data_IF_414888930011
#
_entry.id   IF_414888930011
#
_cell.length_a   1.000
_cell.length_b   1.000
_cell.length_c   1.000
_cell.angle_alpha   90.00
_cell.angle_beta   90.00
_cell.angle_gamma   90.00
#
_symmetry.space_group_name_H-M   'P 1'
#
loop_
_entity.id
_entity.type
_entity.pdbx_description
1 polymer ?
#
# COMPACT_ATOMS: atom_id res chain seq x y z
N UNK A 1 -18.49 -13.60 5.96
CA UNK A 1 -17.18 -14.09 6.07
C UNK A 1 -16.73 -12.69 7.26
N UNK A 2 -15.91 -13.08 8.08
CA UNK A 2 -15.48 -12.27 9.32
C UNK A 2 -14.07 -11.05 8.40
N UNK A 3 -13.95 -10.12 8.62
CA UNK A 3 -12.79 -9.20 8.41
C UNK A 3 -11.82 -9.40 9.51
N UNK A 4 -10.68 -9.77 8.94
CA UNK A 4 -9.21 -9.80 10.22
C UNK A 4 -8.56 -9.09 10.24
N UNK A 5 -8.68 -8.34 8.94
CA UNK A 5 -7.57 -7.08 9.24
C UNK A 5 -6.47 -7.58 8.13
N UNK A 6 -6.28 -8.45 7.74
CA UNK A 6 -5.39 -9.20 6.94
C UNK A 6 -5.15 -8.01 5.27
N UNK A 7 -3.70 -7.61 5.20
CA UNK A 7 -3.77 -6.30 4.18
C UNK A 7 -3.84 -6.94 2.51
N UNK A 8 -3.54 -8.19 2.54
CA UNK A 8 -2.97 -8.78 1.17
C UNK A 8 -4.83 -9.65 0.50
N UNK A 9 -5.10 -10.59 1.88
CA UNK A 9 -5.99 -11.87 1.85
C UNK A 9 -5.23 -12.79 0.55
N UNK A 10 -4.18 -12.80 0.82
CA UNK A 10 -3.59 -14.33 -0.79
C UNK A 10 -3.07 -13.25 -1.62
N UNK A 11 -3.22 -11.76 -2.20
CA UNK A 11 -3.19 -11.42 -3.16
C UNK A 11 -1.96 -11.38 -4.28
N UNK A 12 -1.13 -11.24 -3.22
CA UNK A 12 0.44 -11.42 -2.82
C UNK A 12 1.16 -12.54 -2.07
N UNK A 13 0.54 -13.55 -1.75
CA UNK A 13 1.71 -14.30 -0.95
C UNK A 13 1.66 -15.73 -1.51
N UNK A 14 3.28 -15.83 -2.06
CA UNK A 14 3.93 -16.82 -3.02
C UNK A 14 3.89 -18.28 -2.26
N UNK A 15 4.48 -19.07 -3.39
CA UNK A 15 4.28 -20.51 -2.64
C UNK A 15 5.25 -21.17 -1.47
N UNK A 16 6.25 -20.02 -1.55
CA UNK A 16 6.83 -19.89 0.24
C UNK A 16 6.20 -19.27 0.78
N UNK A 17 5.00 -18.82 1.22
CA UNK A 17 4.51 -18.33 2.51
C UNK A 17 4.77 -17.22 2.78
N UNK A 18 5.35 -16.16 1.62
CA UNK A 18 5.92 -14.80 2.27
C UNK A 18 5.22 -13.99 1.34
N UNK A 19 5.68 -12.90 1.16
CA UNK A 19 4.84 -11.53 0.33
C UNK A 19 5.13 -11.30 -0.85
N UNK A 20 4.81 -11.12 -1.88
CA UNK A 20 5.67 -10.48 -2.93
C UNK A 20 6.06 -9.04 -3.11
N UNK A 21 7.02 -8.81 -3.20
CA UNK A 21 6.73 -7.37 -3.04
C UNK A 21 7.84 -6.26 -3.94
N UNK A 22 7.30 -5.99 -4.68
CA UNK A 22 7.78 -5.30 -5.62
C UNK A 22 8.51 -4.07 -5.51
N UNK A 23 9.43 -3.58 -6.25
CA UNK A 23 10.21 -1.98 -5.95
C UNK A 23 9.32 -0.79 -6.10
N UNK A 24 8.29 -0.88 -6.77
CA UNK A 24 7.57 0.09 -7.02
C UNK A 24 5.94 -0.45 -7.03
N UNK A 25 5.01 -0.72 -6.18
CA UNK A 25 3.79 -1.56 -5.70
C UNK A 25 3.00 -0.58 -6.66
N UNK A 26 1.76 -1.46 -6.75
CA UNK A 26 0.10 -0.43 -7.93
C UNK A 26 -0.12 -0.08 -7.19
N UNK A 27 -0.23 0.19 -5.47
CA UNK A 27 -1.11 0.81 -5.05
C UNK A 27 -0.31 2.42 -5.00
N UNK A 28 0.85 3.02 -5.89
CA UNK A 28 1.22 4.08 -6.03
C UNK A 28 1.47 4.62 -7.52
N UNK A 29 0.39 3.47 -8.42
CA UNK A 29 1.25 3.10 -9.78
C UNK A 29 0.11 4.93 -10.51
N UNK A 30 -0.84 5.35 -9.50
CA UNK A 30 -1.30 6.84 -10.17
C UNK A 30 -0.39 7.74 -9.50
N UNK A 31 0.08 7.85 -8.45
CA UNK A 31 0.91 8.72 -7.81
C UNK A 31 2.38 9.03 -8.48
N UNK A 32 2.90 7.93 -9.28
CA UNK A 32 4.28 7.78 -10.30
C UNK A 32 3.74 6.90 -11.32
N UNK A 33 3.22 7.80 -12.71
CA UNK A 33 2.85 6.92 -13.48
C UNK A 33 3.76 6.20 -14.48
N UNK A 34 3.81 4.83 -14.57
CA UNK A 34 4.66 3.72 -15.43
C UNK A 34 5.73 3.32 -14.81
N UNK A 35 5.75 3.89 -13.37
CA UNK A 35 7.02 2.82 -12.38
C UNK A 35 6.48 1.94 -11.65
N UNK A 36 5.10 1.13 -11.20
CA UNK A 36 4.43 0.40 -10.58
C UNK A 36 4.92 -0.76 -11.72
N UNK A 37 4.50 -1.69 -10.77
CA UNK A 37 5.00 -3.37 -11.18
C UNK A 37 3.97 -4.20 -10.44
N UNK A 38 3.52 -4.94 -11.42
CA UNK A 38 2.56 -6.13 -10.08
C UNK A 38 3.17 -7.09 -10.11
N UNK A 39 2.66 -8.06 -8.85
CA UNK A 39 2.74 -8.95 -8.47
C UNK A 39 2.72 -9.77 -9.24
N UNK A 40 2.82 -11.23 -9.53
CA UNK A 40 2.12 -12.02 -10.34
C UNK A 40 0.96 -13.23 -9.47
N UNK A 41 0.86 -13.32 -8.59
CA UNK A 41 -0.19 -13.95 -7.82
C UNK A 41 -1.74 -13.45 -8.25
N UNK A 42 -2.67 -14.09 -7.84
CA UNK A 42 -3.80 -13.87 -8.43
C UNK A 42 -4.48 -13.01 -6.57
N UNK A 43 -5.37 -11.59 -7.15
CA UNK A 43 -5.47 -11.15 -6.11
C UNK A 43 -6.63 -11.47 -5.63
N UNK A 44 -7.53 -12.51 -6.10
CA UNK A 44 -8.06 -13.26 -4.98
C UNK A 44 -8.01 -14.77 -4.49
N UNK A 45 -6.29 -14.89 -4.26
CA UNK A 45 -6.34 -16.09 -4.35
C UNK A 45 -6.76 -16.54 -2.89
N UNK A 46 -6.64 -15.85 -1.68
CA UNK A 46 -7.29 -16.26 -0.43
C UNK A 46 -9.04 -15.97 -0.37
N UNK A 47 -9.82 -15.46 -1.22
CA UNK A 47 -10.88 -15.65 -1.42
C UNK A 47 -11.27 -16.88 -2.19
N UNK A 48 -10.81 -17.14 -3.25
CA UNK A 48 -10.57 -18.42 -3.67
C UNK A 48 -10.18 -19.72 -2.93
N UNK A 49 -9.25 -19.66 -2.16
CA UNK A 49 -8.85 -21.16 -0.78
C UNK A 49 -9.95 -20.33 -0.27
N UNK A 50 -10.64 -19.93 0.48
CA UNK A 50 -12.08 -19.53 1.00
C UNK A 50 -12.89 -20.38 0.85
N UNK A 51 -12.97 -20.19 -0.59
CA UNK A 51 -13.88 -20.46 -1.09
C UNK A 51 -14.23 -22.73 -1.21
N UNK A 52 -12.65 -22.64 -1.47
CA UNK A 52 -12.05 -24.43 -1.74
C UNK A 52 -12.74 -24.85 -0.27
N UNK A 53 -12.18 -24.29 0.88
CA UNK A 53 -12.43 -24.68 2.25
C UNK A 53 -14.05 -24.78 2.24
N UNK A 54 -14.81 -24.25 1.85
CA UNK A 54 -16.05 -23.63 2.08
C UNK A 54 -16.82 -24.66 1.73
N UNK A 55 -16.40 -25.12 0.62
CA UNK A 55 -16.99 -26.34 -0.46
C UNK A 55 -16.32 -28.10 0.22
N UNK A 56 -15.24 -28.03 1.04
CA UNK A 56 -14.33 -29.05 1.61
C UNK A 56 -15.01 -29.52 3.07
N UNK A 57 -15.60 -28.51 3.45
CA UNK A 57 -17.14 -28.67 4.87
C UNK A 57 -18.03 -29.22 4.27
N UNK A 58 -18.37 -29.53 3.11
CA UNK A 58 -19.92 -29.85 2.72
C UNK A 58 -21.07 -28.92 2.63
N UNK A 59 -20.58 -27.60 2.75
CA UNK A 59 -21.44 -26.84 1.71
C UNK A 59 -21.43 -26.73 0.41
N UNK A 60 -22.83 -26.86 -0.01
CA UNK A 60 -23.20 -27.11 -1.28
C UNK A 60 -24.03 -25.64 -2.11
N UNK A 61 -25.01 -25.39 -0.85
CA UNK A 61 -25.85 -24.42 -1.14
C UNK A 61 -26.35 -23.32 -0.23
N UNK A 62 -26.54 -22.42 -0.22
CA UNK A 62 -26.61 -20.82 0.77
C UNK A 62 -28.46 -20.44 0.24
N UNK A 63 -28.58 -20.95 0.96
CA UNK A 63 -30.02 -20.08 0.84
C UNK A 63 -30.12 -18.94 1.20
N UNK A 64 -28.93 -18.49 2.11
CA UNK A 64 -29.97 -17.28 2.57
C UNK A 64 -28.89 -16.19 1.83
N UNK A 65 -28.18 -15.06 2.91
CA UNK A 65 -26.93 -14.19 2.33
C UNK A 65 -25.59 -14.42 2.55
N UNK A 66 -24.27 -14.05 1.68
CA UNK A 66 -23.30 -13.64 2.05
C UNK A 66 -23.32 -12.23 2.75
N UNK A 67 -22.94 -12.01 3.65
CA UNK A 67 -22.36 -10.86 4.28
C UNK A 67 -20.79 -10.98 4.65
N UNK A 68 -20.57 -9.48 4.85
CA UNK A 68 -19.02 -9.46 5.14
C UNK A 68 -19.38 -8.46 6.85
N UNK A 69 -18.85 -9.37 7.50
CA UNK A 69 -18.25 -8.73 8.85
C UNK A 69 -17.09 -8.10 9.13
N UNK A 70 -17.48 -5.99 9.04
CA UNK A 70 -16.02 -5.49 9.29
C UNK A 70 -16.67 -4.85 10.72
N UNK A 71 -16.85 -5.82 11.56
CA UNK A 71 -17.00 -4.78 13.28
C UNK A 71 -15.83 -5.32 14.16
N UNK A 72 -14.54 -6.03 13.37
CA UNK A 72 -13.48 -5.63 14.18
C UNK A 72 -13.08 -4.51 14.56
N UNK A 73 -12.75 -3.40 14.16
CA UNK A 73 -13.35 -2.02 14.36
C UNK A 73 -13.83 -1.24 13.54
N UNK A 74 -13.90 0.18 13.92
CA UNK A 74 -15.03 0.77 13.39
C UNK A 74 -14.17 1.31 11.72
N UNK A 75 -15.01 1.19 10.81
CA UNK A 75 -14.15 1.56 9.41
C UNK A 75 -13.72 3.41 9.20
N UNK A 76 -12.91 3.81 9.09
CA UNK A 76 -12.79 5.23 8.91
C UNK A 76 -12.03 5.29 7.41
N UNK A 77 -12.05 6.60 7.11
CA UNK A 77 -11.63 7.00 5.43
C UNK A 77 -9.88 7.78 5.91
N UNK A 78 -8.96 7.36 5.65
CA UNK A 78 -7.69 8.50 5.85
C UNK A 78 -6.83 8.41 4.22
N UNK A 79 -7.16 10.14 4.06
CA UNK A 79 -6.81 10.60 2.93
C UNK A 79 -7.94 10.24 1.38
N UNK A 80 -8.91 9.57 2.08
CA UNK A 80 -10.03 9.31 1.08
C UNK A 80 -9.65 7.97 0.68
N UNK A 81 -9.37 7.22 1.22
CA UNK A 81 -9.03 5.83 1.04
C UNK A 81 -9.92 4.85 2.52
N UNK A 82 -10.72 3.38 2.11
CA UNK A 82 -11.27 3.10 3.29
C UNK A 82 -10.26 2.52 3.97
N UNK A 83 -10.26 2.24 5.28
CA UNK A 83 -9.92 1.53 6.45
C UNK A 83 -10.71 1.02 6.95
N UNK A 84 -10.47 -0.73 6.40
CA UNK A 84 -11.75 -1.53 6.94
C UNK A 84 -11.31 -3.09 6.67
N UNK A 85 -11.67 -4.01 7.78
CA UNK A 85 -11.35 -5.09 8.19
C UNK A 85 -10.89 -6.17 7.12
N UNK A 86 -11.98 -6.21 6.03
CA UNK A 86 -11.70 -6.77 4.79
C UNK A 86 -10.88 -6.18 3.41
N UNK A 87 -10.31 -6.64 2.69
CA UNK A 87 -9.37 -5.67 1.79
C UNK A 87 -8.79 -6.66 1.03
N UNK A 88 -9.57 -6.84 -0.36
CA UNK A 88 -9.20 -7.57 -1.70
C UNK A 88 -8.27 -6.74 -2.77
N UNK A 89 -7.06 -7.21 -2.74
CA UNK A 89 -6.05 -6.55 -3.87
C UNK A 89 -5.86 -5.17 -3.57
N UNK A 90 -6.14 -4.60 -2.44
CA UNK A 90 -5.27 -3.49 -2.08
C UNK A 90 -6.74 -2.47 -1.83
N UNK A 91 -8.16 -2.86 -2.11
CA UNK A 91 -9.34 -1.90 -2.29
C UNK A 91 -8.87 -1.23 -3.92
N UNK A 92 -8.43 -2.35 -4.61
CA UNK A 92 -7.97 -1.99 -6.20
C UNK A 92 -8.61 -2.57 -6.87
N UNK A 93 -8.60 -2.06 -8.56
CA UNK A 93 -9.02 -2.72 -9.37
C UNK A 93 -7.84 -2.09 -10.55
N UNK A 94 -6.54 -3.06 -10.84
CA UNK A 94 -5.51 -2.72 -11.71
C UNK A 94 -5.95 -2.78 -13.04
N UNK A 95 -5.33 -1.77 -13.73
CA UNK A 95 -5.85 -1.48 -15.34
C UNK A 95 -3.97 -1.84 -15.58
N UNK A 96 -4.49 -2.69 -16.56
CA UNK A 96 -2.70 -3.01 -17.16
C UNK A 96 -2.82 -2.46 -18.48
N UNK A 97 -2.37 -1.14 -19.26
CA UNK A 97 -2.04 -1.39 -20.70
C UNK A 97 -0.68 -1.27 -20.90
N UNK A 98 -1.15 -1.85 -22.68
CA UNK A 98 0.29 -2.85 -23.01
C UNK A 98 0.87 -1.56 -24.34
N UNK A 99 1.01 -0.46 -24.48
CA UNK A 99 1.58 0.22 -25.90
C UNK A 99 2.00 -0.40 -27.15
N UNK A 100 0.91 -0.02 -28.22
CA UNK A 100 1.35 -0.64 -29.48
C UNK A 100 2.58 0.12 -30.16
N UNK A 101 2.33 0.63 -31.62
CA UNK A 101 2.77 1.40 -32.22
C UNK A 101 2.59 2.71 -32.00
N UNK A 102 3.03 3.59 -31.94
CA UNK A 102 2.66 5.26 -31.86
C UNK A 102 1.83 5.82 -32.92
N UNK A 103 0.16 5.87 -32.59
CA UNK A 103 -0.79 6.22 -32.82
C UNK A 103 -1.70 5.48 -33.46
N UNK A 104 -1.73 3.82 -32.90
CA UNK A 104 -2.48 3.16 -32.49
C UNK A 104 -2.96 2.67 -31.32
N UNK A 105 -4.33 2.34 -30.88
CA UNK A 105 -4.75 2.12 -29.74
C UNK A 105 -3.89 1.03 -28.82
N UNK A 106 -3.82 1.47 -27.54
CA UNK A 106 -2.91 0.31 -26.85
C UNK A 106 -3.84 -0.57 -26.41
N UNK A 107 -3.46 -1.92 -26.11
CA UNK A 107 -4.07 -2.92 -25.33
C UNK A 107 -4.66 -2.69 -24.36
N UNK A 108 -5.51 -2.99 -23.79
CA UNK A 108 -5.71 -2.88 -22.12
C UNK A 108 -7.01 -4.15 -21.45
N UNK A 109 -5.94 -4.74 -20.32
CA UNK A 109 -6.71 -5.37 -19.74
C UNK A 109 -6.76 -4.89 -18.04
N UNK A 110 -7.87 -6.02 -17.21
CA UNK A 110 -7.32 -5.45 -15.85
C UNK A 110 -8.07 -6.58 -14.94
N UNK A 111 -7.33 -6.34 -13.80
CA UNK A 111 -7.14 -7.52 -12.61
C UNK A 111 -7.89 -7.00 -11.48
N UNK A 112 -8.72 -7.77 -10.34
CA UNK A 112 -8.89 -8.85 -10.24
C UNK A 112 -10.63 -8.77 -12.02
N UNK A 113 -10.82 -10.51 -12.39
CA UNK A 113 -12.20 -9.99 -13.31
C UNK A 113 -13.63 -10.38 -12.49
N UNK A 114 -14.33 -9.86 -12.39
CA UNK A 114 -15.07 -10.19 -11.62
C UNK A 114 -16.71 -9.00 -12.02
N UNK A 115 -17.42 -9.47 -11.80
CA UNK A 115 -18.96 -8.98 -12.51
C UNK A 115 -19.15 -7.59 -11.20
N UNK A 116 -18.38 -7.16 -10.30
CA UNK A 116 -18.37 -5.90 -9.35
C UNK A 116 -17.90 -4.37 -10.46
N UNK A 117 -17.00 -5.15 -11.49
CA UNK A 117 -16.77 -3.40 -12.21
C UNK A 117 -16.66 -4.17 -13.47
N UNK A 118 -16.93 -3.43 -14.49
CA UNK A 118 -16.51 -3.65 -15.88
C UNK A 118 -15.70 -2.40 -16.30
N UNK A 119 -14.97 -2.61 -17.09
CA UNK A 119 -14.08 -1.66 -17.51
C UNK A 119 -13.83 -0.95 -19.63
N UNK A 120 -14.20 -0.01 -19.71
CA UNK A 120 -14.57 0.85 -20.62
C UNK A 120 -12.86 1.44 -21.06
N UNK A 121 -11.98 0.59 -21.44
CA UNK A 121 -10.98 1.54 -22.01
C UNK A 121 -10.36 2.20 -23.75
N UNK A 122 -10.12 3.36 -23.37
CA UNK A 122 -9.63 3.93 -24.89
C UNK A 122 -8.56 4.30 -24.37
N UNK A 123 -7.52 4.22 -24.82
CA UNK A 123 -5.92 4.61 -24.78
C UNK A 123 -5.33 4.51 -25.94
N UNK A 124 -4.70 5.74 -26.59
CA UNK A 124 -3.84 5.69 -27.51
C UNK A 124 -2.10 5.21 -26.91
N UNK A 125 -1.17 5.03 -27.99
CA UNK A 125 -0.07 4.77 -28.14
C UNK A 125 0.89 6.28 -28.58
N UNK A 126 1.61 7.20 -27.72
CA UNK A 126 2.31 8.60 -27.84
C UNK A 126 3.32 8.05 -28.36
N UNK A 127 4.01 8.85 -28.91
CA UNK A 127 5.55 8.57 -29.42
C UNK A 127 5.74 8.18 -28.25
N UNK A 128 7.61 7.94 -28.33
CA UNK A 128 8.73 7.71 -27.42
C UNK A 128 8.89 9.01 -26.49
N UNK A 129 8.67 9.28 -25.23
CA UNK A 129 9.47 10.23 -24.70
C UNK A 129 8.27 11.02 -24.04
N UNK A 130 6.95 10.65 -24.89
CA UNK A 130 5.99 11.47 -24.30
C UNK A 130 5.85 11.02 -22.65
N UNK A 131 5.15 12.20 -21.96
CA UNK A 131 4.80 12.39 -20.70
C UNK A 131 3.40 11.52 -20.99
N UNK A 132 2.97 10.31 -19.91
CA UNK A 132 1.67 9.31 -20.05
C UNK A 132 0.93 10.26 -19.46
N UNK A 133 -0.68 10.20 -19.81
CA UNK A 133 -1.64 10.82 -19.82
C UNK A 133 -3.01 10.42 -19.37
N UNK A 134 -2.92 9.69 -18.70
CA UNK A 134 -4.35 8.33 -18.35
C UNK A 134 -5.23 8.46 -17.01
N UNK A 135 -6.62 9.12 -17.33
CA UNK A 135 -7.29 8.97 -16.27
C UNK A 135 -8.22 7.73 -16.05
N UNK A 136 -8.58 7.74 -15.16
CA UNK A 136 -9.86 6.32 -14.25
C UNK A 136 -10.44 6.82 -13.59
N UNK A 137 -11.76 6.90 -14.11
CA UNK A 137 -13.05 7.26 -13.45
C UNK A 137 -14.41 6.66 -13.35
N UNK A 138 -14.82 6.86 -12.48
CA UNK A 138 -16.16 5.52 -13.08
C UNK A 138 -17.08 6.58 -12.89
N UNK A 139 -18.33 6.41 -13.96
CA UNK A 139 -19.07 7.14 -14.69
C UNK A 139 -20.08 6.96 -14.09
N UNK A 140 -21.01 5.28 -13.96
CA UNK A 140 -21.83 5.00 -12.67
C UNK A 140 -21.15 4.02 -11.88
N UNK A 141 -21.51 3.44 -10.81
CA UNK A 141 -20.72 2.52 -10.04
C UNK A 141 -20.82 1.10 -10.23
N UNK A 142 -20.21 0.47 -10.25
CA UNK A 142 -19.22 -1.03 -11.54
C UNK A 142 -18.80 -0.40 -12.57
N UNK A 143 -18.62 0.93 -12.82
CA UNK A 143 -18.37 1.03 -14.34
C UNK A 143 -17.27 1.96 -14.38
N UNK A 144 -16.03 1.43 -14.84
CA UNK A 144 -14.85 2.22 -14.36
C UNK A 144 -14.58 2.64 -16.17
N UNK A 145 -14.21 3.80 -16.32
CA UNK A 145 -13.64 4.36 -17.85
C UNK A 145 -12.08 4.66 -17.53
N UNK A 146 -11.70 4.33 -18.54
CA UNK A 146 -9.83 4.50 -19.17
C UNK A 146 -9.69 4.81 -20.07
N UNK A 147 -9.10 6.63 -19.68
CA UNK A 147 -9.08 7.46 -21.23
C UNK A 147 -7.44 8.25 -21.20
N UNK A 148 -7.00 8.05 -22.63
CA UNK A 148 -5.61 9.26 -22.71
C UNK A 148 -4.41 8.38 -23.42
N UNK A 149 -3.37 8.63 -22.89
CA UNK A 149 -2.16 8.01 -23.66
C UNK A 149 -1.14 7.75 -22.64
N UNK A 150 -0.86 6.35 -23.27
CA UNK A 150 0.64 6.07 -23.04
C UNK A 150 1.93 6.19 -23.93
N UNK A 151 3.56 6.20 -23.47
CA UNK A 151 4.40 6.76 -24.39
C UNK A 151 4.66 5.15 -24.92
N UNK A 152 4.78 5.02 -26.30
CA UNK A 152 5.42 3.86 -26.81
C UNK A 152 6.86 3.09 -26.18
N UNK A 153 7.23 3.45 -25.41
CA UNK A 153 8.62 3.22 -25.00
C UNK A 153 8.09 3.30 -23.34
N UNK A 154 7.06 3.15 -22.74
CA UNK A 154 6.52 2.78 -21.42
C UNK A 154 6.73 1.02 -21.26
N UNK A 155 7.22 1.24 -20.03
CA UNK A 155 7.23 -0.31 -19.22
C UNK A 155 5.82 -0.97 -19.36
N UNK A 156 6.19 -1.99 -20.26
CA UNK A 156 4.68 -2.67 -20.17
C UNK A 156 4.69 -4.12 -19.48
N UNK A 157 3.64 -4.13 -18.89
CA UNK A 157 2.39 -3.11 -18.56
C UNK A 157 2.51 -2.16 -17.39
N UNK A 158 1.82 -0.96 -18.28
CA UNK A 158 1.45 0.53 -17.60
C UNK A 158 0.57 0.06 -16.89
N UNK A 159 0.70 0.24 -15.77
CA UNK A 159 -0.21 0.79 -14.55
C UNK A 159 -0.97 1.85 -14.10
N UNK A 160 -2.30 1.52 -14.09
CA UNK A 160 -3.20 2.90 -13.51
C UNK A 160 -3.97 1.69 -12.83
N UNK A 161 -4.60 2.33 -11.36
CA UNK A 161 -5.33 2.04 -10.35
C UNK A 161 -6.67 2.51 -10.64
N UNK A 162 -7.92 2.08 -10.37
CA UNK A 162 -9.20 2.36 -9.67
C UNK A 162 -9.42 2.33 -8.10
N UNK A 163 -9.56 3.28 -7.03
CA UNK A 163 -9.85 2.74 -5.68
C UNK A 163 -11.46 2.28 -5.81
N UNK A 164 -11.47 1.22 -5.05
CA UNK A 164 -13.08 0.63 -5.46
C UNK A 164 -13.82 1.22 -3.96
N UNK A 165 -14.64 1.78 -3.90
CA UNK A 165 -15.44 3.10 -2.99
C UNK A 165 -16.21 2.07 -2.23
N UNK A 166 -16.59 0.70 -2.04
CA UNK A 166 -17.75 -0.15 -1.14
C UNK A 166 -16.39 -1.42 -0.90
N UNK A 167 -15.74 -1.61 -0.05
CA UNK A 167 -14.78 -2.53 0.13
C UNK A 167 -15.64 -4.12 0.26
N UNK A 168 -16.52 -3.70 1.39
CA UNK A 168 -17.30 -4.30 1.91
C UNK A 168 -18.12 -5.35 0.67
N UNK A 169 -19.03 -4.43 -0.12
CA UNK A 169 -19.86 -5.27 -1.27
C UNK A 169 -19.46 -5.58 -2.62
N UNK A 170 -17.68 -5.11 -2.22
CA UNK A 170 -16.50 -5.70 -3.32
C UNK A 170 -15.97 -7.53 -2.98
N UNK A 171 -15.71 -7.72 -1.36
CA UNK A 171 -15.53 -8.37 -0.97
C UNK A 171 -16.57 -9.21 -1.11
N UNK A 172 -18.27 -8.88 -0.96
CA UNK A 172 -19.01 -9.98 -0.85
C UNK A 172 -19.33 -10.51 -1.93
N UNK A 173 -19.07 -9.70 -3.29
CA UNK A 173 -19.37 -9.97 -4.48
C UNK A 173 -18.60 -11.15 -4.67
N UNK A 174 -17.07 -10.53 -4.78
CA UNK A 174 -15.78 -11.45 -5.32
C UNK A 174 -16.05 -13.09 -4.12
N UNK A 175 -16.74 -12.90 -2.73
CA UNK A 175 -16.91 -14.40 -2.30
C UNK A 175 -17.82 -14.99 -3.53
N UNK A 176 -19.10 -14.24 -3.25
CA UNK A 176 -20.35 -14.86 -4.13
C UNK A 176 -19.62 -16.00 -5.42
N UNK A 177 -18.95 -15.57 -6.17
CA UNK A 177 -17.97 -15.55 -7.77
C UNK A 177 -17.34 -16.43 -6.97
N UNK A 178 -16.52 -16.66 -6.26
CA UNK A 178 -15.54 -17.84 -6.00
C UNK A 178 -16.55 -19.30 -5.19
N UNK A 179 -16.81 -18.97 -4.73
CA UNK A 179 -18.34 -19.89 -4.24
C UNK A 179 -19.19 -20.54 -5.46
N UNK A 180 -19.71 -19.63 -6.20
CA UNK A 180 -20.19 -20.38 -7.39
C UNK A 180 -19.62 -20.72 -8.46
N UNK A 181 -18.00 -20.55 -8.28
CA UNK A 181 -16.71 -21.19 -9.53
C UNK A 181 -16.43 -22.76 -8.69
N UNK A 182 -16.66 -22.80 -7.47
CA UNK A 182 -16.49 -24.06 -6.84
C UNK A 182 -17.44 -25.00 -6.89
N UNK A 183 -18.67 -24.47 -7.57
CA UNK A 183 -20.24 -25.41 -7.19
C UNK A 183 -20.80 -25.42 -5.98
N UNK A 184 -20.50 -24.20 -5.19
CA UNK A 184 -21.60 -23.58 -4.10
C UNK A 184 -22.84 -22.55 -5.02
N UNK A 185 -24.18 -23.13 -5.06
CA UNK A 185 -25.15 -22.23 -5.20
C UNK A 185 -25.53 -21.06 -4.20
N UNK A 186 -25.60 -20.32 -4.56
CA UNK A 186 -25.43 -19.22 -3.51
C UNK A 186 -27.07 -18.40 -3.90
N UNK A 187 -28.10 -18.08 -3.01
CA UNK A 187 -29.82 -17.60 -3.29
C UNK A 187 -29.56 -16.11 -3.65
N UNK A 188 -28.80 -15.45 -2.61
CA UNK A 188 -28.22 -14.15 -2.46
C UNK A 188 -28.09 -13.56 -4.04
N UNK A 189 -28.68 -12.62 -4.63
CA UNK A 189 -27.73 -11.50 -5.82
C UNK A 189 -26.65 -11.52 -5.23
N UNK A 190 -25.62 -11.85 -6.85
CA UNK A 190 -24.40 -11.85 -6.90
C UNK A 190 -23.51 -10.20 -6.87
N UNK A 191 -24.51 -9.12 -7.26
CA UNK A 191 -24.03 -8.00 -6.83
C UNK A 191 -25.22 -7.47 -6.16
N UNK A 192 -24.95 -5.99 -5.38
CA UNK A 192 -25.42 -5.38 -4.69
C UNK A 192 -24.80 -5.36 -3.23
N UNK A 193 -25.30 -4.62 -2.02
CA UNK A 193 -24.51 -3.97 -1.11
C UNK A 193 -24.37 -4.72 -0.11
N UNK A 194 -23.40 -4.76 0.66
CA UNK A 194 -23.46 -5.48 2.03
C UNK A 194 -24.53 -5.63 2.68
N UNK A 195 -25.34 -6.63 3.30
CA UNK A 195 -26.85 -6.22 3.93
C UNK A 195 -26.04 -6.75 5.22
N UNK A 196 -25.24 -6.11 5.91
CA UNK A 196 -24.13 -5.82 7.38
C UNK A 196 -25.87 -5.29 8.62
N UNK A 197 -26.86 -4.87 8.58
CA UNK A 197 -27.79 -4.97 9.08
C UNK A 197 -28.38 -6.34 9.56
N UNK A 198 -27.93 -7.34 8.44
CA UNK A 198 -28.76 -8.79 8.81
C UNK A 198 -27.58 -10.04 9.76
N UNK A 199 -26.38 -8.99 10.16
CA UNK A 199 -25.50 -9.69 11.08
C UNK A 199 -26.40 -10.02 12.30
N UNK A 200 -25.72 -11.01 12.80
CA UNK A 200 -26.35 -11.29 14.21
C UNK A 200 -25.18 -10.81 15.14
N UNK A 201 -25.61 -10.41 16.25
CA UNK A 201 -24.86 -9.64 17.31
C UNK A 201 -23.05 -10.28 17.09
N UNK A 202 -22.40 -9.33 17.58
CA UNK A 202 -20.92 -10.12 17.18
C UNK A 202 -20.54 -11.37 18.28
N UNK A 203 -21.02 -11.35 19.32
CA UNK A 203 -20.60 -12.07 20.26
C UNK A 203 -21.51 -13.84 19.92
N UNK A 204 -22.15 -13.53 19.43
CA UNK A 204 -23.12 -14.72 18.27
C UNK A 204 -22.15 -15.13 16.88
N UNK A 205 -21.85 -14.37 16.84
CA UNK A 205 -20.90 -14.33 15.16
C UNK A 205 -19.61 -15.24 15.55
N UNK A 206 -19.03 -14.74 16.70
CA UNK A 206 -17.64 -14.82 17.23
C UNK A 206 -17.95 -17.15 17.59
N UNK A 207 -18.94 -17.26 17.85
CA UNK A 207 -19.67 -18.54 18.51
C UNK A 207 -20.17 -19.29 17.32
N UNK A 208 -20.21 -19.35 16.28
CA UNK A 208 -20.82 -20.06 15.36
C UNK A 208 -19.58 -20.66 14.37
N UNK A 209 -19.78 -21.96 14.44
CA UNK A 209 -18.40 -22.78 13.73
C UNK A 209 -18.10 -22.57 12.53
N UNK A 210 -17.01 -21.69 12.11
CA UNK A 210 -16.14 -21.82 10.95
C UNK A 210 -16.12 -22.76 10.35
N UNK A 211 -16.82 -22.65 8.88
CA UNK A 211 -16.81 -23.46 7.38
C UNK A 211 -15.23 -23.18 6.72
N UNK A 212 -14.61 -22.09 7.34
CA UNK A 212 -13.41 -21.78 6.15
C UNK A 212 -12.44 -20.89 7.20
N UNK A 213 -11.43 -20.55 7.11
CA UNK A 213 -10.05 -20.19 7.94
C UNK A 213 -8.70 -19.16 7.10
N UNK A 214 -8.73 -18.32 6.59
CA UNK A 214 -7.34 -18.08 5.87
C UNK A 214 -6.75 -17.70 7.03
N UNK A 215 -5.86 -18.09 7.17
CA UNK A 215 -3.92 -17.72 7.94
C UNK A 215 -3.27 -16.68 6.66
N UNK A 216 -2.83 -15.68 7.27
CA UNK A 216 -2.08 -14.89 6.56
C UNK A 216 -0.63 -15.25 7.31
N UNK A 217 0.60 -14.86 6.43
CA UNK A 217 1.69 -14.78 6.49
C UNK A 217 1.83 -14.23 7.84
N UNK A 218 3.19 -14.04 8.27
CA UNK A 218 3.22 -13.45 9.50
C UNK A 218 3.69 -12.12 9.54
N UNK A 219 3.41 -11.27 10.69
CA UNK A 219 3.57 -9.60 10.67
C UNK A 219 4.68 -8.86 9.58
N UNK A 220 5.92 -10.07 10.18
CA UNK A 220 6.82 -9.42 9.53
C UNK A 220 7.34 -9.26 7.85
N UNK A 221 5.99 -10.12 7.32
CA UNK A 221 6.04 -10.11 6.21
C UNK A 221 5.27 -8.72 5.59
N UNK A 222 4.26 -8.39 6.26
CA UNK A 222 3.24 -7.02 6.01
C UNK A 222 4.82 -5.56 6.74
N UNK A 223 5.10 -5.86 7.33
CA UNK A 223 6.39 -5.29 7.82
C UNK A 223 7.42 -4.47 6.43
N UNK A 224 7.74 -5.55 6.13
CA UNK A 224 8.39 -5.48 5.08
C UNK A 224 7.62 -4.78 3.81
N UNK A 225 6.89 -5.22 3.23
CA UNK A 225 5.95 -4.49 2.41
C UNK A 225 5.41 -3.21 2.47
N UNK A 226 4.55 -2.82 3.85
CA UNK A 226 4.63 -1.39 4.32
C UNK A 226 5.85 -0.69 4.20
N UNK A 227 7.18 -1.09 5.10
CA UNK A 227 8.17 -0.20 4.25
C UNK A 227 9.24 -0.05 3.22
N UNK A 228 8.83 -1.52 2.38
CA UNK A 228 9.68 -1.10 1.16
C UNK A 228 9.08 -0.53 0.27
N UNK A 229 7.73 -0.83 0.05
CA UNK A 229 6.56 0.27 -0.70
C UNK A 229 6.16 1.22 0.15
N UNK A 230 6.28 1.83 1.28
CA UNK A 230 5.90 2.78 1.74
C UNK A 230 4.54 2.83 1.19
N UNK A 231 3.87 1.76 1.78
CA UNK A 231 2.40 0.79 1.49
C UNK A 231 0.97 1.89 2.49
N UNK A 232 0.45 3.20 1.63
CA UNK A 232 -0.16 3.80 2.75
C UNK A 232 -1.34 3.16 3.60
N UNK A 233 -2.42 2.49 3.04
CA UNK A 233 -3.42 1.86 3.08
C UNK A 233 -2.39 0.79 4.52
N UNK A 234 -1.26 0.19 4.22
CA UNK A 234 -0.67 -0.99 5.09
C UNK A 234 -0.40 0.08 6.75
N UNK A 235 -0.05 1.10 6.27
CA UNK A 235 0.58 1.75 7.44
C UNK A 235 -0.58 2.14 8.23
N UNK A 236 -1.96 2.80 7.30
CA UNK A 236 -3.35 2.92 8.14
C UNK A 236 -3.87 1.76 8.72
N UNK A 237 -3.55 0.66 8.17
CA UNK A 237 -3.83 -0.58 9.17
C UNK A 237 -3.78 -1.15 10.65
N UNK A 238 -2.03 -0.52 10.94
CA UNK A 238 -1.97 -0.84 11.95
C UNK A 238 -2.52 0.09 13.27
N UNK A 239 -3.17 0.86 13.05
CA UNK A 239 -3.67 1.90 14.20
C UNK A 239 -4.72 0.77 14.75
N UNK A 240 -5.91 0.34 13.90
CA UNK A 240 -6.94 -0.62 14.34
C UNK A 240 -6.74 -2.10 14.52
N UNK A 241 -5.05 -2.31 14.11
CA UNK A 241 -5.06 -3.59 14.51
C UNK A 241 -4.51 -3.41 16.58
N UNK A 242 -3.47 -2.72 16.55
CA UNK A 242 -3.25 -2.37 17.67
C UNK A 242 -4.55 -2.39 18.89
N UNK A 243 -5.77 -1.09 18.24
CA UNK A 243 -6.58 -0.77 19.19
C UNK A 243 -7.02 -2.11 19.59
N UNK A 244 -7.20 -3.20 18.60
CA UNK A 244 -8.48 -4.51 18.65
C UNK A 244 -7.72 -5.31 19.76
N UNK A 245 -6.13 -5.65 19.54
CA UNK A 245 -5.57 -6.38 20.93
C UNK A 245 -5.81 -5.56 22.20
N UNK A 246 -5.81 -4.10 22.28
CA UNK A 246 -6.06 -3.77 23.62
C UNK A 246 -7.73 -3.62 23.83
N UNK A 247 -8.35 -4.18 23.20
CA UNK A 247 -9.79 -4.36 23.04
C UNK A 247 -10.97 -3.42 22.61
N UNK A 248 -9.85 -2.19 22.10
CA UNK A 248 -10.38 -1.17 21.43
C UNK A 248 -10.96 -1.11 20.17
N UNK A 249 -11.19 -0.21 19.32
CA UNK A 249 -11.81 -0.10 18.23
C UNK A 249 -11.86 0.60 16.98
N UNK A 250 -11.46 1.86 17.45
CA UNK A 250 -11.23 3.00 16.93
C UNK A 250 -9.82 3.34 16.47
N UNK A 251 -10.04 4.20 14.94
CA UNK A 251 -8.58 4.51 14.63
C UNK A 251 -7.65 5.47 15.71
N UNK A 252 -8.67 6.59 16.30
CA UNK A 252 -7.97 6.90 17.48
C UNK A 252 -7.41 6.53 18.43
N UNK A 253 -7.87 5.29 18.67
CA UNK A 253 -7.15 4.36 19.74
C UNK A 253 -5.85 3.98 19.68
N UNK A 254 -6.04 3.69 18.32
CA UNK A 254 -4.74 2.70 17.95
C UNK A 254 -3.22 3.85 17.84
N UNK A 255 -4.18 5.29 17.31
CA UNK A 255 -3.00 6.27 17.47
C UNK A 255 -2.64 6.26 18.72
N UNK A 256 -3.12 6.23 19.27
CA UNK A 256 -2.67 6.77 20.88
C UNK A 256 -1.78 5.95 21.83
N UNK A 257 -2.17 4.29 21.11
CA UNK A 257 -0.87 3.79 21.58
C UNK A 257 0.19 3.65 20.44
N UNK A 258 0.43 4.54 19.69
CA UNK A 258 1.63 4.74 19.26
C UNK A 258 2.34 6.02 20.01
N UNK A 259 1.39 7.17 20.10
CA UNK A 259 1.80 8.51 20.83
C UNK A 259 2.17 8.04 21.70
N UNK A 260 1.72 7.12 22.97
CA UNK A 260 2.09 6.43 23.97
C UNK A 260 3.54 5.43 24.11
N UNK A 261 3.80 4.80 23.17
CA UNK A 261 4.88 4.19 22.33
C UNK A 261 5.83 5.07 22.69
N UNK A 262 5.96 6.25 22.13
CA UNK A 262 6.60 7.40 21.52
C UNK A 262 7.61 8.47 22.64
N UNK A 263 6.24 8.28 23.58
CA UNK A 263 6.23 9.03 24.75
C UNK A 263 7.71 8.12 26.11
N UNK A 264 7.01 6.72 26.09
CA UNK A 264 7.93 5.89 26.47
C UNK A 264 9.17 5.83 26.66
N UNK A 265 9.10 6.00 25.01
CA UNK A 265 10.98 5.86 24.38
C UNK A 265 11.62 6.80 24.77
N UNK A 266 11.30 7.60 25.22
CA UNK A 266 12.69 8.96 25.72
C UNK A 266 12.48 9.89 24.59
N UNK A 267 11.58 9.88 23.69
CA UNK A 267 11.49 10.93 22.52
C UNK A 267 10.93 12.15 23.15
N UNK A 268 11.20 13.30 23.18
CA UNK A 268 10.31 14.72 23.46
C UNK A 268 9.05 14.82 22.51
N UNK A 269 7.93 14.52 23.15
CA UNK A 269 6.60 14.46 22.54
C UNK A 269 6.46 15.75 22.10
N UNK A 270 6.62 17.29 21.57
CA UNK A 270 6.95 18.10 21.19
C UNK A 270 7.96 18.04 20.11
N UNK A 271 8.62 17.44 19.83
CA UNK A 271 9.55 16.94 18.54
C UNK A 271 8.71 16.19 17.34
N UNK A 272 7.49 15.93 17.84
CA UNK A 272 6.79 15.27 16.71
C UNK A 272 5.56 14.93 16.75
N UNK A 273 4.90 15.42 15.68
CA UNK A 273 3.12 15.57 15.46
C UNK A 273 2.88 14.28 14.93
N UNK A 274 1.67 13.40 15.19
CA UNK A 274 1.14 12.17 14.43
C UNK A 274 -0.42 12.82 14.26
N UNK A 275 -0.80 12.54 12.84
CA UNK A 275 -2.22 12.95 12.71
C UNK A 275 -2.96 11.75 11.78
N UNK A 276 -2.03 11.14 11.69
CA UNK A 276 -1.84 9.73 10.65
C UNK A 276 -1.37 8.59 10.86
N UNK A 277 -0.93 7.89 10.08
CA UNK A 277 -0.14 6.34 10.09
C UNK A 277 0.76 6.44 8.71
N UNK A 278 0.19 7.21 7.71
CA UNK A 278 1.11 6.98 6.12
C UNK A 278 2.10 8.50 6.31
N UNK A 279 1.76 9.90 7.20
CA UNK A 279 2.78 10.57 7.00
C UNK A 279 1.40 11.72 6.00
N UNK A 280 0.07 12.14 6.38
CA UNK A 280 -0.38 13.02 5.36
C UNK A 280 -0.08 14.34 5.85
N UNK A 281 -0.03 15.78 5.65
CA UNK A 281 -0.12 16.71 5.86
C UNK A 281 -0.89 17.18 7.10
N UNK A 282 0.39 17.69 8.11
CA UNK A 282 0.00 18.03 9.61
C UNK A 282 0.90 17.60 10.40
N UNK A 283 1.41 16.00 9.73
CA UNK A 283 2.12 14.72 10.54
C UNK A 283 3.52 15.90 10.50
N UNK A 284 4.08 15.89 11.43
CA UNK A 284 5.87 16.59 11.38
C UNK A 284 6.40 15.85 12.50
N UNK A 285 8.36 15.92 12.23
CA UNK A 285 8.96 15.40 13.37
C UNK A 285 10.62 16.06 12.69
N UNK A 286 10.94 16.42 13.93
CA UNK A 286 12.30 16.71 13.56
C UNK A 286 13.50 15.93 13.25
N UNK A 287 14.65 16.03 12.37
CA UNK A 287 15.52 15.24 12.14
C UNK A 287 15.89 14.14 13.60
N UNK A 288 16.29 15.04 14.73
CA UNK A 288 16.55 14.63 16.29
C UNK A 288 15.59 13.62 16.71
N UNK A 289 14.24 14.01 17.02
CA UNK A 289 13.38 13.06 16.86
C UNK A 289 13.42 11.81 16.45
N UNK A 290 13.85 11.88 15.19
CA UNK A 290 13.68 10.65 14.17
C UNK A 290 14.74 9.56 14.49
N UNK A 291 16.27 10.49 14.62
CA UNK A 291 17.40 9.80 15.12
C UNK A 291 17.37 8.97 16.43
N UNK A 292 16.68 9.47 17.37
CA UNK A 292 16.46 9.31 18.75
C UNK A 292 15.70 7.96 18.64
N UNK A 293 14.35 8.03 17.72
CA UNK A 293 13.61 7.27 17.17
C UNK A 293 14.27 5.68 16.88
N UNK A 294 15.09 6.27 15.69
CA UNK A 294 16.15 5.14 15.15
C UNK A 294 17.28 4.33 15.86
N UNK A 295 17.41 5.08 17.19
CA UNK A 295 18.27 4.73 18.30
C UNK A 295 17.55 3.12 19.06
N UNK A 296 16.79 4.05 19.36
CA UNK A 296 15.77 3.62 20.37
C UNK A 296 15.23 1.79 20.10
N UNK A 297 14.51 1.92 18.68
CA UNK A 297 14.46 0.73 18.33
C UNK A 297 15.68 -0.22 17.55
N UNK A 298 16.76 0.39 17.60
CA UNK A 298 18.10 -0.48 17.12
C UNK A 298 18.47 -1.45 19.03
N UNK A 299 17.41 -0.81 19.81
CA UNK A 299 18.26 -1.68 21.27
C UNK A 299 17.07 -2.28 21.48
N UNK A 300 15.92 -2.20 20.86
CA UNK A 300 14.89 -3.52 20.84
C UNK A 300 15.18 -5.21 20.38
N UNK A 301 14.38 -6.17 21.37
CA UNK A 301 14.68 -7.33 21.10
C UNK A 301 14.36 -7.70 19.28
N UNK A 302 13.38 -7.01 19.15
CA UNK A 302 12.78 -7.23 17.55
C UNK A 302 13.44 -6.07 16.38
N UNK A 303 14.47 -5.51 16.79
CA UNK A 303 15.25 -4.50 15.70
C UNK A 303 15.97 -5.69 14.23
N UNK A 304 16.26 -6.62 14.39
CA UNK A 304 16.97 -7.27 12.97
C UNK A 304 15.57 -7.47 12.00
N UNK A 305 14.15 -7.80 12.67
CA UNK A 305 12.91 -7.70 11.79
C UNK A 305 12.49 -6.41 11.19
N UNK A 306 12.47 -5.25 12.51
CA UNK A 306 12.67 -3.71 11.89
C UNK A 306 13.33 -3.32 10.42
N UNK A 307 14.63 -3.92 10.78
CA UNK A 307 15.95 -3.53 10.60
C UNK A 307 16.12 -4.01 8.54
N UNK A 308 15.13 -5.94 8.87
CA UNK A 308 15.22 -6.06 7.39
C UNK A 308 13.90 -5.77 6.52
N UNK A 309 13.16 -5.10 7.06
CA UNK A 309 11.66 -4.55 6.63
C UNK A 309 11.81 -3.14 5.71
N UNK A 310 13.55 -3.02 6.01
CA UNK A 310 13.26 -1.46 5.37
C UNK A 310 13.49 -1.77 4.15
N UNK A 311 13.57 -0.67 3.00
CA UNK A 311 14.86 -0.94 1.55
C UNK A 311 15.96 -0.77 1.98
N UNK A 312 16.23 -1.42 1.44
CA UNK A 312 17.85 -1.36 0.91
C UNK A 312 18.28 -0.47 0.13
N UNK A 313 19.00 0.57 -0.13
CA UNK A 313 19.69 1.69 -1.05
C UNK A 313 20.63 0.84 -2.05
N UNK A 314 19.74 0.99 -3.41
CA UNK A 314 20.37 0.31 -4.98
C UNK A 314 20.34 -1.11 -4.43
N UNK A 315 19.30 -1.31 -3.91
CA UNK A 315 18.82 -3.19 -3.91
C UNK A 315 17.51 -3.52 -4.46
N UNK A 316 16.60 -2.68 -3.25
CA UNK A 316 15.06 -3.41 -3.15
C UNK A 316 14.42 -1.75 -2.61
N UNK A 317 12.76 -2.11 -3.18
CA UNK A 317 11.87 -1.12 -2.60
C UNK A 317 11.99 0.17 -3.22
N UNK A 318 11.60 1.44 -2.76
CA UNK A 318 11.48 2.38 -2.93
C UNK A 318 13.23 3.18 -2.84
N UNK A 319 13.76 2.44 -2.53
CA UNK A 319 15.40 2.67 -2.63
C UNK A 319 15.72 1.97 -3.72
N UNK A 320 15.54 0.95 -4.88
CA UNK A 320 16.31 0.35 -5.62
C UNK A 320 17.15 1.27 -6.49
N UNK A 321 16.42 1.74 -7.58
CA UNK A 321 17.15 2.82 -8.61
C UNK A 321 17.47 4.21 -7.97
N UNK A 322 17.99 4.51 -6.21
CA UNK A 322 18.34 5.90 -6.30
C UNK A 322 19.94 6.04 -5.97
N UNK A 323 20.40 4.81 -6.36
CA UNK A 323 22.05 4.66 -6.73
C UNK A 323 21.62 3.33 -8.03
N UNK A 324 23.49 3.30 -8.38
CA UNK A 324 23.52 2.35 -8.89
C UNK A 324 23.96 1.26 -7.86
N UNK A 325 23.94 -0.52 -8.78
CA UNK A 325 23.88 -1.41 -8.04
C UNK A 325 25.58 -1.70 -7.51
N UNK A 326 26.24 -0.76 -8.77
CA UNK A 326 27.51 -0.73 -8.37
C UNK A 326 28.76 -0.07 -7.63
N UNK A 327 27.44 0.98 -7.05
CA UNK A 327 28.38 1.99 -6.07
C UNK A 327 28.59 0.84 -4.61
N UNK A 328 29.97 1.70 -4.02
CA UNK A 328 30.46 0.54 -2.62
C UNK A 328 29.02 1.09 -1.47
N UNK A 329 28.29 1.88 -1.72
CA UNK A 329 27.12 2.46 -0.58
C UNK A 329 26.08 1.26 -0.64
N UNK A 330 25.67 0.41 -1.91
CA UNK A 330 24.61 -0.04 -2.45
C UNK A 330 24.48 -1.53 -1.51
N UNK A 331 23.07 -1.44 -1.18
CA UNK A 331 23.21 -2.66 0.12
C UNK A 331 23.63 -2.55 1.65
N UNK A 332 24.57 -1.38 1.89
CA UNK A 332 24.66 -0.96 3.30
C UNK A 332 23.72 0.06 3.66
N UNK A 333 22.87 0.25 3.43
CA UNK A 333 21.80 1.89 3.84
C UNK A 333 20.46 1.28 3.85
N UNK A 334 20.13 0.88 5.27
CA UNK A 334 18.26 1.15 4.93
C UNK A 334 17.97 1.95 5.59
N UNK A 335 16.83 2.46 5.07
CA UNK A 335 16.30 3.91 5.02
C UNK A 335 14.85 3.56 4.57
N UNK A 336 13.88 4.37 5.22
CA UNK A 336 12.68 4.28 5.05
C UNK A 336 12.48 6.78 3.94
N UNK A 337 11.95 5.78 2.92
CA UNK A 337 11.94 7.16 1.92
C UNK A 337 10.01 8.40 2.85
N UNK A 338 10.20 9.30 2.74
CA UNK A 338 8.91 10.23 2.31
C UNK A 338 8.64 11.72 1.45
N UNK A 339 7.56 11.23 0.78
CA UNK A 339 7.25 12.70 -0.18
C UNK A 339 5.73 12.61 -0.17
N UNK A 340 5.80 14.21 0.22
CA UNK A 340 4.47 14.94 0.55
C UNK A 340 4.73 16.13 -0.82
N UNK A 341 4.02 16.18 -1.64
CA UNK A 341 3.54 17.43 -2.71
C UNK A 341 2.24 17.75 -2.07
N UNK A 342 2.43 19.07 -1.88
CA UNK A 342 1.57 19.79 -1.10
C UNK A 342 1.15 21.68 -2.12
N UNK A 343 1.07 22.33 -1.17
CA UNK A 343 0.98 23.59 -1.90
C UNK A 343 1.97 24.80 -0.46
N UNK A 344 2.59 25.48 -1.37
CA UNK A 344 3.55 26.46 -0.04
C UNK A 344 3.26 27.98 -1.26
N UNK A 345 3.69 28.89 -0.18
CA UNK A 345 2.69 30.16 -0.76
C UNK A 345 2.22 30.04 -2.55
N UNK A 346 0.92 29.60 -2.33
CA UNK A 346 -0.39 29.67 -3.76
C UNK A 346 0.46 28.38 -4.75
N UNK A 347 1.54 28.17 -4.73
CA UNK A 347 2.47 27.06 -5.80
C UNK A 347 2.13 25.53 -5.20
N UNK A 348 1.99 24.70 -6.20
CA UNK A 348 2.68 23.59 -5.84
C UNK A 348 3.63 23.28 -5.21
N UNK A 349 4.54 22.11 -3.93
CA UNK A 349 5.36 22.33 -3.76
C UNK A 349 5.86 20.86 -3.56
N UNK A 350 6.76 20.43 -3.26
CA UNK A 350 7.27 19.38 -2.48
C UNK A 350 7.68 19.36 -1.38
N UNK A 351 6.50 20.10 -0.55
CA UNK A 351 6.46 19.85 0.40
C UNK A 351 7.13 19.35 1.59
N UNK A 352 7.60 18.05 1.55
CA UNK A 352 8.59 17.09 2.03
C UNK A 352 9.17 16.27 1.17
N UNK A 353 10.37 16.07 1.15
CA UNK A 353 11.10 14.83 1.02
C UNK A 353 12.13 14.60 1.79
N UNK A 354 12.16 13.13 2.54
CA UNK A 354 12.64 12.86 4.02
C UNK A 354 13.31 11.02 3.53
N UNK A 355 14.62 11.04 4.16
CA UNK A 355 15.03 9.89 3.94
C UNK A 355 15.81 9.80 5.31
N UNK A 356 15.40 8.58 5.60
CA UNK A 356 16.06 8.09 7.53
C UNK A 356 16.20 6.88 7.50
N UNK A 357 17.03 6.52 8.41
CA UNK A 357 17.62 5.07 8.65
C UNK A 357 19.15 4.54 9.41
N UNK A 358 19.44 3.69 8.89
CA UNK A 358 20.99 3.79 9.38
C UNK A 358 21.70 3.01 8.31
N UNK A 359 22.84 3.37 8.53
CA UNK A 359 23.86 3.37 7.62
C UNK A 359 24.97 2.08 8.03
N UNK A 360 25.45 1.20 7.91
CA UNK A 360 26.70 0.49 7.95
C UNK A 360 27.98 0.74 7.24
N UNK A 361 28.23 2.27 7.81
CA UNK A 361 29.16 2.93 7.37
C UNK A 361 30.55 1.98 6.88
N UNK A 362 31.24 2.73 5.75
CA UNK A 362 33.00 2.44 5.41
C UNK A 362 34.03 2.39 6.86
N UNK A 363 33.67 3.25 7.41
CA UNK A 363 34.75 2.95 8.97
C UNK A 363 34.20 2.06 9.86
N UNK A 364 33.33 0.87 9.64
CA UNK A 364 33.00 -0.13 10.30
C UNK A 364 32.15 -0.07 11.73
N UNK A 365 31.18 1.11 11.75
CA UNK A 365 30.38 1.68 12.55
C UNK A 365 28.81 1.80 11.87
N UNK A 366 27.78 1.50 12.74
CA UNK A 366 26.49 1.79 12.23
C UNK A 366 26.37 3.16 12.23
N UNK A 367 25.33 3.73 11.62
CA UNK A 367 25.05 5.08 12.00
C UNK A 367 23.18 4.74 11.80
N UNK A 368 22.74 6.04 12.60
CA UNK A 368 21.46 6.41 12.26
C UNK A 368 21.15 7.64 11.35
N UNK A 369 20.37 7.64 10.31
CA UNK A 369 20.76 9.43 10.07
C UNK A 369 19.03 9.69 9.53
N UNK A 370 18.76 11.21 9.24
CA UNK A 370 17.68 11.82 8.98
C UNK A 370 18.11 12.84 7.96
N UNK A 371 17.64 12.88 6.93
CA UNK A 371 17.87 13.91 5.65
C UNK A 371 16.28 14.56 5.50
N UNK A 372 16.37 15.76 5.53
CA UNK A 372 14.77 15.89 5.31
C UNK A 372 14.62 17.57 4.49
N UNK A 373 14.31 17.58 3.75
CA UNK A 373 13.77 18.79 2.51
C UNK A 373 12.62 19.15 2.70
N UNK A 374 12.29 20.32 2.69
CA UNK A 374 10.96 21.23 2.80
C UNK A 374 10.63 22.21 1.98
N UNK A 375 9.30 21.98 1.68
CA UNK A 375 8.64 23.83 1.12
C UNK A 375 9.35 23.92 -0.76
N UNK A 376 10.19 23.31 -1.07
CA UNK A 376 10.51 23.40 -2.63
C UNK A 376 9.78 23.62 -3.33
N UNK A 377 9.75 24.48 -4.15
CA UNK A 377 8.36 25.02 -5.34
C UNK A 377 8.47 24.45 -6.33
N UNK A 378 7.70 23.83 -6.95
CA UNK A 378 7.69 23.18 -7.89
C UNK A 378 7.65 23.93 -9.20
N UNK A 379 8.50 24.10 -10.36
CA UNK A 379 9.17 24.94 -11.27
C UNK A 379 7.98 25.34 -12.56
N UNK A 380 6.98 24.61 -12.59
CA UNK A 380 6.00 24.94 -13.41
C UNK A 380 5.09 25.27 -12.98
N UNK A 381 4.50 24.34 -11.90
CA UNK A 381 3.49 24.69 -11.20
C UNK A 381 2.72 23.06 -11.83
N UNK A 382 3.17 22.30 -12.08
CA UNK A 382 2.55 21.14 -12.51
C UNK A 382 2.69 20.17 -11.84
N UNK A 383 1.47 18.85 -12.01
CA UNK A 383 1.37 18.35 -11.27
C UNK A 383 3.05 16.77 -11.65
N UNK A 384 3.54 16.86 -12.99
CA UNK A 384 4.29 16.10 -13.89
C UNK A 384 5.28 16.97 -13.43
N UNK A 385 5.66 18.06 -13.06
CA UNK A 385 6.88 18.18 -12.57
C UNK A 385 7.34 17.84 -11.29
N UNK A 386 6.23 17.72 -10.86
CA UNK A 386 6.47 17.41 -9.25
C UNK A 386 6.49 16.36 -8.74
N UNK A 387 6.48 15.11 -9.98
CA UNK A 387 6.86 13.81 -9.76
C UNK A 387 8.39 14.34 -10.32
N UNK A 388 8.45 14.71 -11.05
CA UNK A 388 10.08 14.81 -11.93
C UNK A 388 11.19 15.09 -10.50
N UNK A 389 10.40 16.26 -10.00
CA UNK A 389 11.15 17.17 -8.58
C UNK A 389 11.30 15.92 -7.40
N UNK A 390 10.37 15.34 -7.08
CA UNK A 390 10.12 14.45 -5.88
C UNK A 390 11.17 12.82 -6.19
N UNK A 391 11.20 12.47 -7.71
CA UNK A 391 12.08 11.50 -7.71
C UNK A 391 13.91 12.14 -8.04
N UNK A 392 13.96 13.51 -8.16
CA UNK A 392 15.26 13.91 -8.55
C UNK A 392 15.57 14.34 -7.00
N UNK A 393 14.79 14.59 -6.21
CA UNK A 393 14.85 14.80 -4.67
C UNK A 393 15.68 13.37 -3.98
N UNK A 394 14.25 12.58 -4.69
CA UNK A 394 14.80 10.76 -3.53
C UNK A 394 16.04 10.73 -4.20
N UNK A 395 16.99 11.14 -5.50
CA UNK A 395 18.24 10.54 -6.05
C UNK A 395 19.10 11.68 -5.41
N UNK A 396 18.99 12.29 -4.92
CA UNK A 396 19.75 13.68 -3.96
C UNK A 396 20.11 13.42 -2.82
N UNK A 397 18.83 12.82 -2.52
CA UNK A 397 18.90 12.63 -1.11
C UNK A 397 19.60 11.08 -0.18
N UNK A 398 19.61 10.29 -1.46
CA UNK A 398 20.41 8.98 -1.52
C UNK A 398 21.76 9.24 -1.83
N UNK A 399 22.02 9.98 -2.80
CA UNK A 399 23.65 10.57 -3.19
C UNK A 399 24.19 11.02 -1.46
N UNK A 400 23.20 12.15 -0.75
CA UNK A 400 23.75 12.45 0.38
C UNK A 400 23.97 11.35 1.70
N UNK A 401 22.93 10.20 1.55
CA UNK A 401 23.34 9.11 2.38
C UNK A 401 24.63 8.09 1.90
N UNK A 402 24.56 8.00 1.10
CA UNK A 402 25.96 7.15 -0.14
C UNK A 402 27.73 8.48 0.71
N UNK A 403 26.99 9.74 0.25
CA UNK A 403 28.14 10.40 1.30
C UNK A 403 28.66 10.06 2.49
N UNK A 404 27.42 9.92 3.67
CA UNK A 404 28.20 9.76 4.81
C UNK A 404 28.19 7.98 4.79
N UNK A 405 27.94 7.48 3.93
CA UNK A 405 28.57 6.31 4.50
C UNK A 405 29.76 6.16 4.08
N UNK A 406 30.90 6.83 3.13
CA UNK A 406 32.21 7.05 2.72
C UNK A 406 32.85 7.67 3.69
N UNK A 407 32.15 8.79 3.93
CA UNK A 407 32.98 9.63 5.13
C UNK A 407 31.83 10.08 6.21
N UNK A 408 31.83 9.23 7.13
CA UNK A 408 30.71 9.56 8.26
C UNK A 408 30.81 10.89 9.04
N UNK A 409 32.37 11.02 8.86
CA UNK A 409 32.77 12.38 10.08
C UNK A 409 33.40 14.06 9.33
N UNK A 410 33.06 13.75 8.07
CA UNK A 410 32.91 15.16 7.40
C UNK A 410 32.30 15.57 7.20
#
# INVERSE_FOLDING_TARGET
>A
MVGSGDLALGGRTTASGTLDVPDFDHYDANAVPGMASLTQEDPLAGINELARQVVASGVRQIDGDVVIDNRLWDPVSIGGVPVTPTIVNDNLIDVLITPGAPGEPAKVDWRPKTAAFSVDAQVATAPAGSKPAVTTESVTPGHIRVRGSVPADAKAPFVTTYQVPDPAAFARTVLIEALARNGVSVAAPRLGENPSSKLPPSKEVKEMPASATYTSPPFKEYAKLINKVSHNLGANLLPPLMAVQHGQRTYADGMKIERDFLARSGIDPHSLTLVDAQGLPGDKATPTAQVALLRHLARQDNFGVFYDSMPSMGVDGSLADVIERTNPAAGHIRAKTGTLVSTYKGKLALGTKALAGYIDAKDGHPYAFAIYVNNIPVPSNSVSDAIDLALRANKQLGAMAANIYESPKA
#
